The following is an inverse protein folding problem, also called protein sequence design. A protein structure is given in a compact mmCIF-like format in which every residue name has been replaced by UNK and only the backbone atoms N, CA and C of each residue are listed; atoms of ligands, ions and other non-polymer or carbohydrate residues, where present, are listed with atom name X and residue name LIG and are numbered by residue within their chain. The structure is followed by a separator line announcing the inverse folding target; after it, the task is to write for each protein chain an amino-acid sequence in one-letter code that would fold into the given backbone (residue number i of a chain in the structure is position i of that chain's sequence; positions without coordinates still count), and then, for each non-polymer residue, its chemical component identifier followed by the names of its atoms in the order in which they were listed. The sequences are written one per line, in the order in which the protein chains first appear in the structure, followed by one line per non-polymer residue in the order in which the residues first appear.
data_IF_437035310824
#
_entry.id   IF_437035310824
#
_cell.length_a   1.000
_cell.length_b   1.000
_cell.length_c   1.000
_cell.angle_alpha   90.00
_cell.angle_beta   90.00
_cell.angle_gamma   90.00
#
_symmetry.space_group_name_H-M   'P 1'
#
loop_
_entity.id
_entity.type
_entity.pdbx_description
1 polymer ?
2 non-polymer ?
#
# COMPACT_ATOMS: atom_id res chain seq x y z
N UNK A 2 -1.08 19.38 -10.50
CA UNK A 2 -1.33 19.10 -9.09
C UNK A 2 -2.77 19.30 -8.73
N UNK A 3 -3.20 20.58 -8.55
CA UNK A 3 -4.58 20.96 -8.27
C UNK A 3 -5.41 20.77 -9.53
N UNK A 4 -4.75 20.83 -10.72
CA UNK A 4 -5.34 20.61 -12.04
C UNK A 4 -5.71 19.13 -12.22
N UNK A 5 -4.84 18.19 -11.75
CA UNK A 5 -5.04 16.74 -11.79
C UNK A 5 -6.28 16.33 -10.97
N UNK A 6 -6.39 16.86 -9.72
CA UNK A 6 -7.52 16.64 -8.84
C UNK A 6 -8.84 17.10 -9.49
N UNK A 7 -8.80 18.19 -10.26
CA UNK A 7 -9.99 18.71 -10.95
C UNK A 7 -10.40 17.81 -12.12
N UNK A 8 -9.42 17.32 -12.92
CA UNK A 8 -9.65 16.40 -14.03
C UNK A 8 -10.42 15.18 -13.52
N UNK A 9 -10.03 14.68 -12.34
CA UNK A 9 -10.60 13.53 -11.64
C UNK A 9 -11.94 13.86 -10.94
N UNK A 10 -12.10 15.07 -10.36
CA UNK A 10 -13.36 15.48 -9.70
C UNK A 10 -14.48 15.73 -10.73
N UNK A 11 -14.12 15.97 -12.02
CA UNK A 11 -15.05 16.18 -13.14
C UNK A 11 -15.61 14.83 -13.58
N UNK A 12 -14.74 13.79 -13.54
CA UNK A 12 -15.02 12.38 -13.87
C UNK A 12 -16.03 11.86 -12.82
N UNK A 13 -17.17 11.27 -13.26
CA UNK A 13 -18.13 10.64 -12.36
C UNK A 13 -17.45 9.30 -11.93
N UNK A 14 -17.08 9.21 -10.65
CA UNK A 14 -16.39 8.05 -10.08
C UNK A 14 -14.89 8.24 -9.96
N UNK A 15 -14.47 9.50 -9.90
CA UNK A 15 -13.08 9.89 -9.77
C UNK A 15 -12.55 9.53 -8.40
N UNK A 16 -13.39 9.74 -7.36
CA UNK A 16 -13.06 9.41 -5.96
C UNK A 16 -12.75 7.90 -5.89
N UNK A 17 -13.68 7.09 -6.42
CA UNK A 17 -13.60 5.63 -6.48
C UNK A 17 -12.38 5.18 -7.24
N UNK A 18 -12.10 5.84 -8.38
CA UNK A 18 -10.93 5.57 -9.23
C UNK A 18 -9.66 5.84 -8.42
N UNK A 19 -9.58 7.02 -7.75
CA UNK A 19 -8.43 7.40 -6.91
C UNK A 19 -8.26 6.40 -5.76
N UNK A 20 -9.36 6.03 -5.09
CA UNK A 20 -9.36 5.08 -3.98
C UNK A 20 -8.97 3.68 -4.44
N UNK A 21 -9.33 3.32 -5.69
CA UNK A 21 -8.98 2.05 -6.30
C UNK A 21 -7.47 2.03 -6.64
N UNK A 22 -6.92 3.19 -7.12
CA UNK A 22 -5.50 3.34 -7.39
C UNK A 22 -4.71 3.07 -6.11
N UNK A 23 -5.17 3.62 -4.98
CA UNK A 23 -4.55 3.44 -3.66
C UNK A 23 -4.59 1.97 -3.20
N UNK A 24 -5.69 1.24 -3.50
CA UNK A 24 -5.85 -0.18 -3.16
C UNK A 24 -4.79 -1.02 -3.93
N UNK A 25 -4.70 -0.78 -5.26
CA UNK A 25 -3.80 -1.40 -6.23
C UNK A 25 -2.34 -1.17 -5.84
N UNK A 26 -2.00 0.09 -5.47
CA UNK A 26 -0.65 0.52 -5.02
C UNK A 26 -0.26 -0.29 -3.80
N UNK A 27 -1.17 -0.40 -2.79
CA UNK A 27 -0.89 -1.15 -1.56
C UNK A 27 -0.68 -2.64 -1.79
N UNK A 28 -1.45 -3.27 -2.70
CA UNK A 28 -1.35 -4.68 -3.06
C UNK A 28 -0.01 -4.94 -3.75
N UNK A 29 0.41 -3.96 -4.59
CA UNK A 29 1.66 -3.97 -5.33
C UNK A 29 2.84 -3.91 -4.34
N UNK A 30 2.77 -3.01 -3.35
CA UNK A 30 3.82 -2.91 -2.31
C UNK A 30 3.80 -4.18 -1.49
N UNK A 31 2.61 -4.73 -1.20
CA UNK A 31 2.43 -5.97 -0.44
C UNK A 31 3.13 -7.13 -1.17
N UNK A 32 2.92 -7.27 -2.49
CA UNK A 32 3.52 -8.34 -3.32
C UNK A 32 5.04 -8.22 -3.39
N UNK A 33 5.54 -6.98 -3.52
CA UNK A 33 6.97 -6.66 -3.56
C UNK A 33 7.59 -6.95 -2.21
N UNK A 34 6.89 -6.63 -1.12
CA UNK A 34 7.35 -6.94 0.23
C UNK A 34 7.43 -8.47 0.46
N UNK A 35 6.40 -9.23 0.01
CA UNK A 35 6.33 -10.68 0.16
C UNK A 35 7.37 -11.41 -0.66
N UNK A 36 7.71 -10.91 -1.85
CA UNK A 36 8.72 -11.56 -2.70
C UNK A 36 10.13 -11.41 -2.08
N UNK A 37 10.50 -10.20 -1.66
CA UNK A 37 11.81 -9.94 -1.04
C UNK A 37 12.01 -10.77 0.24
N UNK A 38 10.96 -10.85 1.10
CA UNK A 38 10.94 -11.60 2.36
C UNK A 38 11.08 -13.11 2.06
N UNK A 39 10.34 -13.65 1.07
CA UNK A 39 10.46 -15.06 0.67
C UNK A 39 11.86 -15.34 0.12
N UNK A 40 12.36 -14.45 -0.78
CA UNK A 40 13.70 -14.56 -1.33
C UNK A 40 14.73 -14.56 -0.20
N UNK A 41 14.67 -13.57 0.73
CA UNK A 41 15.58 -13.51 1.92
C UNK A 41 15.59 -14.83 2.69
N UNK A 42 14.40 -15.43 2.93
CA UNK A 42 14.32 -16.71 3.66
C UNK A 42 15.10 -17.83 2.94
N UNK A 43 14.99 -17.92 1.60
CA UNK A 43 15.69 -18.92 0.79
C UNK A 43 17.20 -18.78 0.87
N UNK A 44 17.67 -17.52 0.90
CA UNK A 44 19.06 -17.14 1.02
C UNK A 44 19.58 -17.44 2.41
N UNK A 45 18.73 -17.36 3.45
CA UNK A 45 19.16 -17.70 4.81
C UNK A 45 19.40 -19.18 4.93
N UNK A 46 18.51 -19.98 4.31
CA UNK A 46 18.59 -21.44 4.23
C UNK A 46 19.86 -21.83 3.48
N UNK A 47 20.15 -21.14 2.37
CA UNK A 47 21.33 -21.35 1.55
C UNK A 47 22.60 -21.07 2.36
N UNK A 48 22.65 -19.90 3.04
CA UNK A 48 23.80 -19.55 3.89
C UNK A 48 24.02 -20.60 4.99
N UNK A 49 22.95 -20.92 5.72
CA UNK A 49 22.95 -21.88 6.82
C UNK A 49 23.44 -23.24 6.37
N UNK A 50 22.89 -23.77 5.28
CA UNK A 50 23.25 -25.09 4.73
C UNK A 50 24.69 -25.18 4.21
N UNK A 51 25.14 -24.19 3.42
CA UNK A 51 26.48 -24.16 2.84
C UNK A 51 27.51 -23.91 3.91
N UNK A 52 27.18 -23.16 4.95
CA UNK A 52 28.09 -22.94 6.09
C UNK A 52 28.30 -24.19 6.97
N UNK A 53 27.32 -25.12 6.99
CA UNK A 53 27.41 -26.37 7.76
C UNK A 53 28.48 -27.26 7.14
N UNK A 54 28.37 -27.48 5.82
CA UNK A 54 29.30 -28.36 5.09
C UNK A 54 30.71 -27.75 4.98
N UNK A 55 30.81 -26.40 4.77
CA UNK A 55 32.08 -25.68 4.66
C UNK A 55 32.86 -25.79 5.99
N UNK A 56 32.16 -25.67 7.13
CA UNK A 56 32.77 -25.82 8.46
C UNK A 56 33.26 -27.24 8.65
N UNK A 57 32.45 -28.24 8.27
CA UNK A 57 32.78 -29.67 8.40
C UNK A 57 33.98 -30.01 7.51
N UNK A 58 34.04 -29.37 6.34
CA UNK A 58 35.14 -29.48 5.37
C UNK A 58 36.41 -28.90 5.95
N UNK A 59 36.30 -27.79 6.72
CA UNK A 59 37.41 -27.11 7.38
C UNK A 59 38.00 -27.96 8.48
N UNK A 60 37.14 -28.51 9.37
CA UNK A 60 37.54 -29.34 10.52
C UNK A 60 38.36 -30.54 10.03
N UNK A 61 37.85 -31.17 8.97
CA UNK A 61 38.41 -32.32 8.27
C UNK A 61 39.81 -32.01 7.64
N UNK A 62 39.89 -31.03 6.69
CA UNK A 62 41.10 -30.63 5.96
C UNK A 62 42.26 -30.20 6.88
N UNK A 63 41.94 -29.55 8.01
CA UNK A 63 42.96 -29.07 8.95
C UNK A 63 43.60 -30.20 9.76
N UNK A 64 43.09 -31.44 9.64
CA UNK A 64 43.64 -32.63 10.31
C UNK A 64 44.52 -33.46 9.35
N UNK A 65 44.60 -33.03 8.09
CA UNK A 65 45.35 -33.70 7.04
C UNK A 65 46.75 -33.12 6.95
N UNK A 66 47.69 -33.96 6.52
CA UNK A 66 49.07 -33.57 6.28
C UNK A 66 49.45 -33.87 4.83
N UNK A 67 50.29 -33.01 4.25
CA UNK A 67 50.89 -33.15 2.91
C UNK A 67 49.89 -33.49 1.81
N UNK A 68 48.72 -32.83 1.85
CA UNK A 68 47.67 -33.03 0.87
C UNK A 68 47.81 -31.94 -0.19
N UNK A 69 47.65 -32.28 -1.48
CA UNK A 69 47.82 -31.25 -2.54
C UNK A 69 46.73 -30.18 -2.51
N UNK A 70 47.13 -28.88 -2.66
CA UNK A 70 46.24 -27.70 -2.66
C UNK A 70 45.46 -27.57 -1.33
N UNK A 71 46.05 -28.08 -0.27
CA UNK A 71 45.44 -28.10 1.06
C UNK A 71 45.11 -26.69 1.56
N UNK A 72 46.02 -25.73 1.30
CA UNK A 72 45.90 -24.32 1.71
C UNK A 72 44.91 -23.59 0.82
N UNK A 73 44.94 -23.86 -0.51
CA UNK A 73 44.00 -23.34 -1.46
C UNK A 73 42.58 -23.73 -1.02
N UNK A 74 42.36 -25.01 -0.69
CA UNK A 74 41.04 -25.51 -0.33
C UNK A 74 40.62 -25.02 1.03
N UNK A 75 41.56 -24.76 1.93
CA UNK A 75 41.23 -24.19 3.24
C UNK A 75 40.66 -22.78 3.01
N UNK A 76 41.33 -21.96 2.15
CA UNK A 76 40.92 -20.62 1.73
C UNK A 76 39.59 -20.64 1.04
N UNK A 77 39.40 -21.59 0.09
CA UNK A 77 38.16 -21.78 -0.66
C UNK A 77 37.00 -22.07 0.30
N UNK A 78 37.14 -23.06 1.19
CA UNK A 78 36.13 -23.35 2.22
C UNK A 78 35.85 -22.13 3.10
N UNK A 79 36.90 -21.38 3.50
CA UNK A 79 36.77 -20.19 4.35
C UNK A 79 36.01 -19.05 3.62
N UNK A 80 36.25 -18.92 2.32
CA UNK A 80 35.58 -17.92 1.46
C UNK A 80 34.07 -18.16 1.48
N UNK A 81 33.68 -19.44 1.38
CA UNK A 81 32.29 -19.88 1.43
C UNK A 81 31.69 -19.50 2.76
N UNK A 82 32.46 -19.65 3.87
CA UNK A 82 31.97 -19.25 5.20
C UNK A 82 31.76 -17.73 5.31
N UNK A 83 32.67 -16.93 4.70
CA UNK A 83 32.61 -15.47 4.67
C UNK A 83 31.41 -15.02 3.90
N UNK A 84 31.12 -15.67 2.74
CA UNK A 84 29.95 -15.33 1.92
C UNK A 84 28.71 -15.60 2.72
N UNK A 85 28.64 -16.77 3.39
CA UNK A 85 27.52 -17.09 4.27
C UNK A 85 27.25 -15.99 5.29
N UNK A 86 28.30 -15.54 6.02
CA UNK A 86 28.25 -14.47 7.02
C UNK A 86 27.78 -13.15 6.40
N UNK A 87 28.27 -12.83 5.18
CA UNK A 87 27.90 -11.62 4.44
C UNK A 87 26.43 -11.67 4.06
N UNK A 88 25.96 -12.86 3.61
CA UNK A 88 24.57 -13.08 3.21
C UNK A 88 23.60 -12.81 4.38
N UNK A 89 23.88 -13.39 5.57
CA UNK A 89 23.06 -13.23 6.78
C UNK A 89 22.95 -11.75 7.21
N UNK A 90 24.07 -11.00 7.13
CA UNK A 90 24.17 -9.57 7.42
C UNK A 90 23.40 -8.74 6.40
N UNK A 91 23.51 -9.10 5.09
CA UNK A 91 22.80 -8.44 4.01
C UNK A 91 21.25 -8.60 4.22
N UNK A 92 20.79 -9.83 4.58
CA UNK A 92 19.38 -10.12 4.82
C UNK A 92 18.87 -9.23 5.96
N UNK A 93 19.60 -9.20 7.09
CA UNK A 93 19.29 -8.40 8.28
C UNK A 93 19.17 -6.91 7.95
N UNK A 94 20.08 -6.39 7.11
CA UNK A 94 20.09 -4.99 6.71
C UNK A 94 18.94 -4.70 5.75
N UNK A 95 18.59 -5.66 4.87
CA UNK A 95 17.45 -5.54 3.94
C UNK A 95 16.11 -5.44 4.73
N UNK A 96 15.95 -6.28 5.78
CA UNK A 96 14.77 -6.29 6.64
C UNK A 96 14.59 -4.93 7.31
N UNK A 97 15.70 -4.25 7.59
CA UNK A 97 15.84 -2.97 8.28
C UNK A 97 15.72 -1.74 7.34
N UNK A 98 16.41 -1.77 6.18
CA UNK A 98 16.50 -0.64 5.25
C UNK A 98 15.46 -0.67 4.14
N UNK A 99 14.88 -1.86 3.87
CA UNK A 99 13.87 -2.02 2.82
C UNK A 99 12.49 -2.40 3.40
N UNK A 100 12.36 -3.61 3.97
CA UNK A 100 11.08 -4.14 4.47
C UNK A 100 10.35 -3.19 5.44
N UNK A 101 11.02 -2.76 6.54
CA UNK A 101 10.41 -1.90 7.55
C UNK A 101 9.92 -0.52 7.02
N UNK A 102 10.72 0.35 6.31
CA UNK A 102 10.14 1.64 5.85
C UNK A 102 9.04 1.49 4.80
N UNK A 103 9.12 0.47 3.92
CA UNK A 103 8.13 0.24 2.88
C UNK A 103 6.86 -0.30 3.50
N UNK A 104 6.99 -1.29 4.41
CA UNK A 104 5.86 -1.88 5.11
C UNK A 104 5.10 -0.84 5.94
N UNK A 105 5.85 0.08 6.60
CA UNK A 105 5.32 1.16 7.45
C UNK A 105 4.55 2.19 6.63
N UNK A 106 5.06 2.55 5.44
CA UNK A 106 4.40 3.50 4.56
C UNK A 106 3.15 2.86 3.98
N UNK A 107 3.21 1.57 3.59
CA UNK A 107 2.06 0.83 3.04
C UNK A 107 0.89 0.77 4.02
N UNK A 108 1.14 0.30 5.27
CA UNK A 108 0.09 0.22 6.28
C UNK A 108 -0.51 1.61 6.58
N UNK A 109 0.30 2.69 6.46
CA UNK A 109 -0.14 4.08 6.68
C UNK A 109 -1.15 4.47 5.59
N UNK A 110 -0.81 4.17 4.32
CA UNK A 110 -1.64 4.41 3.13
C UNK A 110 -2.94 3.59 3.20
N UNK A 111 -2.89 2.36 3.78
CA UNK A 111 -4.06 1.48 3.93
C UNK A 111 -5.00 1.97 5.01
N UNK A 112 -4.44 2.59 6.08
CA UNK A 112 -5.24 3.12 7.16
C UNK A 112 -6.00 4.38 6.69
N UNK A 113 -5.32 5.21 5.86
CA UNK A 113 -5.91 6.41 5.27
C UNK A 113 -6.91 6.04 4.19
N UNK A 114 -6.59 5.03 3.33
CA UNK A 114 -7.52 4.58 2.28
C UNK A 114 -8.84 4.09 2.87
N UNK A 115 -8.77 3.24 3.93
CA UNK A 115 -9.93 2.68 4.62
C UNK A 115 -10.80 3.79 5.26
N UNK A 116 -10.14 4.84 5.81
CA UNK A 116 -10.81 6.00 6.41
C UNK A 116 -11.57 6.76 5.35
N UNK A 117 -10.89 7.16 4.25
CA UNK A 117 -11.47 7.91 3.13
C UNK A 117 -12.66 7.21 2.47
N UNK A 118 -12.64 5.86 2.40
CA UNK A 118 -13.71 5.05 1.83
C UNK A 118 -14.99 5.16 2.68
N UNK A 119 -14.85 5.10 4.02
CA UNK A 119 -15.93 5.21 5.01
C UNK A 119 -16.55 6.61 4.95
N UNK A 120 -15.67 7.66 4.92
CA UNK A 120 -16.02 9.07 4.77
C UNK A 120 -16.85 9.29 3.49
N UNK A 121 -16.43 8.64 2.39
CA UNK A 121 -17.06 8.73 1.07
C UNK A 121 -18.43 8.06 1.06
N UNK A 122 -18.59 6.97 1.83
CA UNK A 122 -19.86 6.24 1.97
C UNK A 122 -20.83 7.06 2.78
N UNK A 123 -20.31 7.69 3.87
CA UNK A 123 -21.02 8.57 4.78
C UNK A 123 -21.63 9.78 4.02
N UNK A 124 -20.81 10.56 3.26
CA UNK A 124 -21.25 11.74 2.48
C UNK A 124 -22.29 11.39 1.41
N UNK A 125 -22.18 10.21 0.77
CA UNK A 125 -23.12 9.73 -0.24
C UNK A 125 -24.44 9.30 0.40
N UNK A 126 -24.37 8.68 1.60
CA UNK A 126 -25.52 8.25 2.40
C UNK A 126 -26.33 9.49 2.77
N UNK A 127 -25.65 10.57 3.23
CA UNK A 127 -26.25 11.86 3.58
C UNK A 127 -27.00 12.49 2.41
N UNK A 128 -26.44 12.37 1.19
CA UNK A 128 -27.04 12.88 -0.03
C UNK A 128 -28.31 12.08 -0.34
N UNK A 129 -28.24 10.73 -0.34
CA UNK A 129 -29.43 9.90 -0.60
C UNK A 129 -30.56 10.20 0.42
N UNK A 130 -30.20 10.47 1.70
CA UNK A 130 -31.13 10.82 2.77
C UNK A 130 -31.83 12.15 2.46
N UNK A 131 -31.09 13.17 1.96
CA UNK A 131 -31.62 14.48 1.57
C UNK A 131 -32.58 14.38 0.37
N UNK A 132 -32.27 13.50 -0.62
CA UNK A 132 -33.09 13.28 -1.82
C UNK A 132 -34.38 12.57 -1.41
N UNK A 133 -34.26 11.57 -0.51
CA UNK A 133 -35.40 10.80 -0.03
C UNK A 133 -36.34 11.66 0.83
N UNK A 134 -35.78 12.57 1.65
CA UNK A 134 -36.55 13.50 2.46
C UNK A 134 -37.33 14.49 1.56
N UNK A 135 -36.70 14.94 0.45
CA UNK A 135 -37.23 15.84 -0.57
C UNK A 135 -38.43 15.22 -1.35
N UNK A 136 -38.34 13.92 -1.70
CA UNK A 136 -39.37 13.14 -2.38
C UNK A 136 -40.58 12.99 -1.48
N UNK A 137 -40.36 12.83 -0.15
CA UNK A 137 -41.46 12.71 0.82
C UNK A 137 -42.15 14.05 0.97
N UNK A 138 -41.35 15.13 1.09
CA UNK A 138 -41.84 16.50 1.24
C UNK A 138 -42.61 16.96 0.00
N UNK A 139 -42.23 16.46 -1.20
CA UNK A 139 -42.91 16.75 -2.47
C UNK A 139 -44.29 16.10 -2.50
N UNK A 140 -44.36 14.80 -2.14
CA UNK A 140 -45.60 14.01 -2.08
C UNK A 140 -46.54 14.55 -1.01
N UNK A 141 -45.98 15.05 0.11
CA UNK A 141 -46.74 15.69 1.20
C UNK A 141 -47.41 16.95 0.67
N UNK A 142 -46.68 17.78 -0.06
CA UNK A 142 -47.25 18.99 -0.65
C UNK A 142 -48.38 18.63 -1.65
N UNK A 143 -48.21 17.58 -2.48
CA UNK A 143 -49.27 17.16 -3.42
C UNK A 143 -50.57 16.90 -2.63
N UNK A 144 -50.47 16.11 -1.53
CA UNK A 144 -51.60 15.80 -0.64
C UNK A 144 -52.25 17.06 -0.06
N UNK A 145 -51.44 17.97 0.54
CA UNK A 145 -51.97 19.23 1.08
C UNK A 145 -52.60 20.12 0.01
N UNK A 146 -52.08 20.04 -1.22
CA UNK A 146 -52.65 20.81 -2.32
C UNK A 146 -54.02 20.21 -2.67
N UNK A 147 -54.13 18.87 -2.79
CA UNK A 147 -55.37 18.13 -3.08
C UNK A 147 -56.44 18.46 -2.06
N UNK A 148 -56.02 18.52 -0.76
CA UNK A 148 -56.85 18.84 0.42
C UNK A 148 -57.47 20.21 0.29
N UNK A 149 -56.62 21.22 0.00
CA UNK A 149 -57.01 22.61 -0.18
C UNK A 149 -58.04 22.74 -1.30
N UNK A 150 -57.80 22.08 -2.45
CA UNK A 150 -58.68 22.05 -3.62
C UNK A 150 -60.07 21.55 -3.28
N UNK A 151 -60.15 20.48 -2.44
CA UNK A 151 -61.37 19.84 -1.96
C UNK A 151 -62.21 20.79 -1.07
N UNK A 152 -61.56 21.80 -0.46
CA UNK A 152 -62.16 22.82 0.39
C UNK A 152 -62.29 24.13 -0.41
N UNK A 153 -62.36 24.02 -1.75
CA UNK A 153 -62.37 25.18 -2.65
C UNK A 153 -63.35 25.00 -3.83
N UNK A 154 -64.42 24.22 -3.62
CA UNK A 154 -65.44 23.91 -4.61
C UNK A 154 -66.42 25.08 -4.88
N UNK A 155 -67.03 25.61 -3.81
CA UNK A 155 -67.99 26.71 -3.89
C UNK A 155 -69.43 26.30 -3.63
N UNK A 169 -75.00 31.31 6.02
CA UNK A 169 -73.81 32.07 6.40
C UNK A 169 -73.07 31.39 7.54
N UNK A 170 -73.79 30.51 8.30
CA UNK A 170 -73.20 29.71 9.37
C UNK A 170 -72.29 28.66 8.69
N UNK A 171 -72.77 28.13 7.53
CA UNK A 171 -72.09 27.19 6.65
C UNK A 171 -70.99 27.91 5.84
N UNK A 172 -71.21 29.20 5.48
CA UNK A 172 -70.25 30.01 4.72
C UNK A 172 -68.97 30.28 5.52
N UNK A 173 -69.13 30.70 6.79
CA UNK A 173 -68.07 30.99 7.76
C UNK A 173 -67.22 29.73 8.02
N UNK A 174 -67.90 28.56 8.11
CA UNK A 174 -67.27 27.28 8.32
C UNK A 174 -66.45 26.91 7.07
N UNK A 175 -67.04 27.03 5.85
CA UNK A 175 -66.35 26.75 4.58
C UNK A 175 -65.07 27.57 4.46
N UNK A 176 -65.15 28.87 4.83
CA UNK A 176 -64.05 29.84 4.81
C UNK A 176 -62.95 29.43 5.80
N UNK A 177 -63.35 28.97 7.00
CA UNK A 177 -62.42 28.50 8.03
C UNK A 177 -61.64 27.26 7.53
N UNK A 178 -62.34 26.25 6.95
CA UNK A 178 -61.71 25.02 6.45
C UNK A 178 -60.79 25.28 5.25
N UNK A 179 -61.15 26.28 4.43
CA UNK A 179 -60.33 26.67 3.27
C UNK A 179 -59.07 27.36 3.81
N UNK A 180 -59.20 28.31 4.74
CA UNK A 180 -58.09 29.02 5.36
C UNK A 180 -57.06 28.09 6.07
N UNK A 181 -57.52 27.01 6.74
CA UNK A 181 -56.68 26.05 7.46
C UNK A 181 -55.93 25.15 6.50
N UNK A 182 -56.64 24.63 5.47
CA UNK A 182 -56.02 23.79 4.42
C UNK A 182 -54.98 24.61 3.64
N UNK A 183 -55.22 25.91 3.47
CA UNK A 183 -54.31 26.85 2.81
C UNK A 183 -53.06 27.07 3.69
N UNK A 184 -53.22 27.09 5.04
CA UNK A 184 -52.07 27.26 5.94
C UNK A 184 -51.15 26.03 5.89
N UNK A 185 -51.76 24.83 5.85
CA UNK A 185 -51.09 23.54 5.77
C UNK A 185 -50.44 23.33 4.42
N UNK A 186 -51.05 23.86 3.34
CA UNK A 186 -50.49 23.79 1.98
C UNK A 186 -49.28 24.72 1.87
N UNK A 187 -49.32 25.89 2.55
CA UNK A 187 -48.20 26.85 2.56
C UNK A 187 -47.03 26.32 3.37
N UNK A 188 -47.28 25.66 4.53
CA UNK A 188 -46.23 25.10 5.37
C UNK A 188 -45.53 23.89 4.70
N UNK A 189 -46.28 23.06 3.94
CA UNK A 189 -45.76 21.90 3.20
C UNK A 189 -45.01 22.37 1.94
N UNK A 190 -45.35 23.56 1.42
CA UNK A 190 -44.66 24.18 0.30
C UNK A 190 -43.29 24.62 0.80
N UNK A 191 -43.26 25.40 1.90
CA UNK A 191 -42.05 25.92 2.55
C UNK A 191 -41.10 24.82 2.96
N UNK A 192 -41.64 23.65 3.37
CA UNK A 192 -40.89 22.46 3.77
C UNK A 192 -40.23 21.79 2.56
N UNK A 193 -41.00 21.54 1.46
CA UNK A 193 -40.45 20.86 0.28
C UNK A 193 -39.39 21.73 -0.39
N UNK A 194 -39.55 23.08 -0.32
CA UNK A 194 -38.59 24.03 -0.86
C UNK A 194 -37.32 24.05 0.02
N UNK A 195 -37.46 23.94 1.34
CA UNK A 195 -36.32 23.88 2.24
C UNK A 195 -35.54 22.56 2.02
N UNK A 196 -36.26 21.48 1.59
CA UNK A 196 -35.69 20.17 1.27
C UNK A 196 -34.86 20.23 -0.02
N UNK A 197 -35.27 21.08 -0.98
CA UNK A 197 -34.54 21.28 -2.25
C UNK A 197 -33.16 21.87 -1.89
N UNK A 198 -33.18 22.95 -1.07
CA UNK A 198 -32.03 23.68 -0.55
C UNK A 198 -31.07 22.76 0.21
N UNK A 199 -31.61 21.92 1.13
CA UNK A 199 -30.83 20.95 1.91
C UNK A 199 -30.15 19.92 1.01
N UNK A 200 -30.86 19.46 -0.04
CA UNK A 200 -30.30 18.51 -1.02
C UNK A 200 -29.22 19.21 -1.83
N UNK A 201 -29.41 20.50 -2.15
CA UNK A 201 -28.42 21.29 -2.89
C UNK A 201 -27.16 21.46 -1.99
N UNK A 202 -27.37 21.68 -0.67
CA UNK A 202 -26.30 21.82 0.31
C UNK A 202 -25.46 20.54 0.39
N UNK A 203 -26.11 19.34 0.43
CA UNK A 203 -25.44 18.04 0.48
C UNK A 203 -24.68 17.75 -0.80
N UNK A 204 -25.17 18.31 -1.94
CA UNK A 204 -24.55 18.18 -3.24
C UNK A 204 -23.22 18.94 -3.28
N UNK A 205 -23.21 20.16 -2.73
CA UNK A 205 -21.99 20.98 -2.62
C UNK A 205 -21.01 20.33 -1.63
N UNK A 206 -21.55 19.64 -0.59
CA UNK A 206 -20.77 18.92 0.42
C UNK A 206 -20.03 17.72 -0.17
N UNK A 207 -20.64 17.01 -1.15
CA UNK A 207 -20.03 15.87 -1.86
C UNK A 207 -18.88 16.35 -2.72
N UNK A 208 -18.95 17.62 -3.20
CA UNK A 208 -17.92 18.25 -4.02
C UNK A 208 -16.73 18.70 -3.16
N UNK A 209 -16.97 19.00 -1.86
CA UNK A 209 -15.91 19.40 -0.91
C UNK A 209 -15.13 18.13 -0.59
N UNK A 210 -15.89 17.05 -0.30
CA UNK A 210 -15.37 15.72 -0.01
C UNK A 210 -14.60 15.17 -1.24
N UNK A 211 -15.14 15.38 -2.47
CA UNK A 211 -14.53 14.95 -3.74
C UNK A 211 -13.09 15.44 -3.83
N UNK A 212 -12.89 16.78 -3.74
CA UNK A 212 -11.58 17.44 -3.80
C UNK A 212 -10.66 16.99 -2.64
N UNK A 213 -11.17 16.99 -1.40
CA UNK A 213 -10.43 16.61 -0.18
C UNK A 213 -9.85 15.19 -0.26
N UNK A 214 -10.69 14.22 -0.69
CA UNK A 214 -10.30 12.82 -0.80
C UNK A 214 -9.26 12.63 -1.92
N UNK A 215 -9.53 13.13 -3.14
CA UNK A 215 -8.59 12.92 -4.25
C UNK A 215 -7.23 13.64 -4.02
N UNK A 216 -7.21 14.84 -3.42
CA UNK A 216 -5.97 15.56 -3.15
C UNK A 216 -5.10 14.82 -2.13
N UNK A 217 -5.75 14.25 -1.10
CA UNK A 217 -5.04 13.51 -0.06
C UNK A 217 -4.52 12.18 -0.61
N UNK A 218 -5.30 11.50 -1.47
CA UNK A 218 -4.89 10.25 -2.10
C UNK A 218 -3.68 10.50 -3.03
N UNK A 219 -3.64 11.65 -3.74
CA UNK A 219 -2.52 12.02 -4.63
C UNK A 219 -1.27 12.33 -3.83
N UNK A 220 -1.41 12.98 -2.66
CA UNK A 220 -0.29 13.32 -1.76
C UNK A 220 0.28 12.06 -1.09
N UNK A 221 -0.60 11.10 -0.72
CA UNK A 221 -0.20 9.83 -0.12
C UNK A 221 0.54 8.95 -1.10
N UNK A 222 0.10 8.92 -2.39
CA UNK A 222 0.73 8.14 -3.45
C UNK A 222 2.13 8.74 -3.75
N UNK A 223 2.25 10.07 -3.77
CA UNK A 223 3.51 10.79 -3.96
C UNK A 223 4.51 10.36 -2.89
N UNK A 224 4.05 10.28 -1.63
CA UNK A 224 4.84 9.90 -0.46
C UNK A 224 5.28 8.46 -0.55
N UNK A 225 4.36 7.57 -0.90
CA UNK A 225 4.61 6.15 -1.07
C UNK A 225 5.68 5.94 -2.12
N UNK A 226 5.55 6.63 -3.28
CA UNK A 226 6.53 6.60 -4.37
C UNK A 226 7.90 7.12 -3.89
N UNK A 227 7.91 8.09 -2.95
CA UNK A 227 9.14 8.65 -2.41
C UNK A 227 9.89 7.59 -1.58
N UNK A 228 9.16 6.84 -0.72
CA UNK A 228 9.71 5.77 0.11
C UNK A 228 10.15 4.60 -0.78
N UNK A 229 9.31 4.22 -1.78
CA UNK A 229 9.61 3.10 -2.66
C UNK A 229 10.91 3.32 -3.44
N UNK A 230 11.12 4.51 -4.06
CA UNK A 230 12.36 4.79 -4.80
C UNK A 230 13.57 4.70 -3.88
N UNK A 231 13.47 5.36 -2.71
CA UNK A 231 14.50 5.46 -1.70
C UNK A 231 14.97 4.08 -1.23
N UNK A 232 14.02 3.21 -0.80
CA UNK A 232 14.36 1.89 -0.28
C UNK A 232 14.83 0.95 -1.42
N UNK A 233 14.36 1.16 -2.66
CA UNK A 233 14.79 0.34 -3.81
C UNK A 233 16.24 0.67 -4.12
N UNK A 234 16.55 1.98 -4.16
CA UNK A 234 17.90 2.46 -4.41
C UNK A 234 18.87 1.95 -3.35
N UNK A 235 18.45 1.95 -2.07
CA UNK A 235 19.31 1.43 -1.00
C UNK A 235 19.48 -0.10 -1.14
N UNK A 236 18.39 -0.83 -1.49
CA UNK A 236 18.45 -2.28 -1.75
C UNK A 236 19.49 -2.67 -2.82
N UNK A 237 19.45 -1.99 -3.98
CA UNK A 237 20.35 -2.20 -5.12
C UNK A 237 21.81 -1.95 -4.74
N UNK A 238 22.03 -0.89 -3.95
CA UNK A 238 23.36 -0.52 -3.45
C UNK A 238 23.93 -1.58 -2.51
N UNK A 239 23.02 -2.14 -1.67
CA UNK A 239 23.28 -3.21 -0.70
C UNK A 239 23.65 -4.53 -1.41
N UNK A 240 22.81 -4.97 -2.37
CA UNK A 240 23.02 -6.21 -3.15
C UNK A 240 24.20 -6.07 -4.13
N UNK A 241 24.43 -4.82 -4.60
CA UNK A 241 25.56 -4.44 -5.45
C UNK A 241 26.85 -4.66 -4.70
N UNK A 242 26.90 -4.20 -3.43
CA UNK A 242 28.03 -4.34 -2.49
C UNK A 242 28.33 -5.82 -2.20
N UNK A 243 27.29 -6.64 -2.10
CA UNK A 243 27.36 -8.08 -1.85
C UNK A 243 27.94 -8.83 -3.05
N UNK A 244 27.53 -8.44 -4.27
CA UNK A 244 27.95 -9.04 -5.54
C UNK A 244 29.43 -8.78 -5.88
N UNK A 245 30.02 -7.69 -5.31
CA UNK A 245 31.42 -7.26 -5.51
C UNK A 245 32.46 -8.25 -4.96
N UNK A 246 32.12 -8.92 -3.83
CA UNK A 246 32.96 -9.85 -3.05
C UNK A 246 33.37 -11.15 -3.80
N UNK A 247 32.61 -11.51 -4.83
CA UNK A 247 32.80 -12.72 -5.62
C UNK A 247 33.95 -12.79 -6.63
N UNK A 248 34.00 -11.92 -7.69
CA UNK A 248 35.05 -12.08 -8.73
C UNK A 248 36.51 -12.02 -8.27
N UNK A 249 36.87 -11.03 -7.44
CA UNK A 249 38.24 -10.86 -6.95
C UNK A 249 38.73 -12.10 -6.19
N UNK A 250 37.80 -12.76 -5.46
CA UNK A 250 38.06 -13.94 -4.63
C UNK A 250 38.51 -15.14 -5.44
N UNK A 251 37.76 -15.47 -6.52
CA UNK A 251 38.04 -16.59 -7.41
C UNK A 251 39.28 -16.37 -8.28
N UNK A 252 39.52 -15.12 -8.73
CA UNK A 252 40.70 -14.77 -9.53
C UNK A 252 41.95 -14.88 -8.66
N UNK A 253 41.82 -14.56 -7.34
CA UNK A 253 42.92 -14.67 -6.38
C UNK A 253 43.21 -16.14 -6.12
N UNK A 254 42.14 -16.97 -5.93
CA UNK A 254 42.26 -18.41 -5.69
C UNK A 254 42.92 -19.09 -6.89
N UNK A 255 42.58 -18.67 -8.12
CA UNK A 255 43.15 -19.16 -9.37
C UNK A 255 44.65 -18.80 -9.48
N UNK A 256 45.01 -17.59 -9.01
CA UNK A 256 46.39 -17.10 -8.98
C UNK A 256 47.26 -17.93 -8.03
N UNK A 257 46.67 -18.43 -6.91
CA UNK A 257 47.31 -19.27 -5.87
C UNK A 257 47.74 -20.62 -6.43
N UNK A 258 47.08 -21.10 -7.49
CA UNK A 258 47.36 -22.40 -8.11
C UNK A 258 48.69 -22.43 -8.89
N UNK A 259 49.12 -21.27 -9.44
CA UNK A 259 50.35 -21.09 -10.24
C UNK A 259 51.64 -21.65 -9.57
N UNK A 260 51.99 -21.36 -8.27
CA UNK A 260 53.23 -21.93 -7.72
C UNK A 260 53.15 -23.39 -7.20
N UNK A 261 52.00 -24.09 -7.43
CA UNK A 261 51.83 -25.49 -7.01
C UNK A 261 52.43 -26.43 -8.04
N UNK A 262 53.28 -27.37 -7.59
CA UNK A 262 53.93 -28.35 -8.44
C UNK A 262 53.47 -29.76 -8.06
N UNK A 263 52.85 -30.55 -8.98
CA UNK A 263 52.44 -31.92 -8.63
C UNK A 263 53.58 -32.77 -8.05
N UNK A 264 53.24 -33.61 -7.08
CA UNK A 264 54.17 -34.50 -6.37
C UNK A 264 55.02 -33.85 -5.29
N UNK A 265 55.02 -32.50 -5.17
CA UNK A 265 55.82 -31.76 -4.16
C UNK A 265 55.46 -32.14 -2.72
N UNK A 266 54.17 -32.40 -2.47
CA UNK A 266 53.63 -32.70 -1.14
C UNK A 266 53.96 -34.12 -0.71
N UNK A 267 53.94 -35.09 -1.63
CA UNK A 267 54.32 -36.47 -1.37
C UNK A 267 55.83 -36.50 -1.03
N UNK A 268 56.63 -35.71 -1.78
CA UNK A 268 58.07 -35.53 -1.61
C UNK A 268 58.36 -34.92 -0.20
N UNK A 269 57.55 -33.95 0.25
CA UNK A 269 57.64 -33.37 1.60
C UNK A 269 57.27 -34.46 2.62
N UNK A 270 56.22 -35.25 2.32
CA UNK A 270 55.76 -36.33 3.17
C UNK A 270 56.87 -37.34 3.44
N UNK A 271 57.54 -37.85 2.36
CA UNK A 271 58.63 -38.83 2.40
C UNK A 271 59.81 -38.29 3.26
N UNK A 272 60.24 -37.04 3.00
CA UNK A 272 61.30 -36.35 3.73
C UNK A 272 60.95 -36.16 5.22
N UNK A 273 59.66 -35.99 5.56
CA UNK A 273 59.19 -35.84 6.95
C UNK A 273 59.19 -37.20 7.67
N UNK A 274 59.10 -38.30 6.91
CA UNK A 274 59.11 -39.67 7.40
C UNK A 274 60.54 -40.20 7.34
#
# INVERSE_FOLDING_TARGET
GGEELDLRLIRTKGGVDAALEYAKTWSRYAKELLAWTEKRASYELEFAKSTMKIAEAGKVSIQQQSHMPLQYIYTLFLEHDLSLGTLAMETVAQQKRDYYQPLAAKRTEIEKWRKEFKEQWMKEQKRMNEAVQALRRAQLQYVQRSEDLRARSQGSPEDSAPQASPGPSKQQERRRRSREEAQAKAQEAEALYQACVREANARQQDLEIAKQRIVSHVRKLVFQGDEVLRRVTLSLFGLRGAQAERGPRAFAALAECCAPFEPGQRYQEFVRALRPEAP
#
